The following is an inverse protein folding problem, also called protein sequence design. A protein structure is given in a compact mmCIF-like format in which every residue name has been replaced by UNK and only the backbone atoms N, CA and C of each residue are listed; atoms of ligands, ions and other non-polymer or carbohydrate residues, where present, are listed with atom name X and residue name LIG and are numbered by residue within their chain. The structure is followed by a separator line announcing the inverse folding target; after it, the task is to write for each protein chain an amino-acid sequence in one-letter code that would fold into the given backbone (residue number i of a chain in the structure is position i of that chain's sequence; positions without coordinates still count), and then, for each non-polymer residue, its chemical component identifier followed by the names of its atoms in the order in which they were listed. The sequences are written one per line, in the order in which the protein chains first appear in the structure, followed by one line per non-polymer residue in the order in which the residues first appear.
data_IF_579072294088
#
_entry.id   IF_579072294088
#
_cell.length_a   1.000
_cell.length_b   1.000
_cell.length_c   1.000
_cell.angle_alpha   90.00
_cell.angle_beta   90.00
_cell.angle_gamma   90.00
#
_symmetry.space_group_name_H-M   'P 1'
#
loop_
_entity.id
_entity.type
_entity.pdbx_description
1 polymer ?
#
# COMPACT_ATOMS: atom_id res chain seq x y z
N UNK A 1 20.43 -6.93 -8.30
CA UNK A 1 19.35 -6.29 -8.94
C UNK A 1 19.23 -5.38 -9.29
N UNK A 2 19.18 -4.72 -10.35
CA UNK A 2 19.79 -2.71 -10.66
C UNK A 2 18.94 -2.08 -9.96
N UNK A 3 19.63 -0.75 -9.16
CA UNK A 3 18.77 -0.01 -8.42
C UNK A 3 17.39 0.61 -8.97
N UNK A 4 17.26 0.57 -10.02
CA UNK A 4 15.72 0.83 -11.10
C UNK A 4 14.61 0.08 -10.42
N UNK A 5 14.94 -1.34 -10.25
CA UNK A 5 13.99 -2.45 -9.87
C UNK A 5 13.59 -2.02 -8.23
N UNK A 6 14.57 -1.74 -7.52
CA UNK A 6 14.48 -1.50 -6.01
C UNK A 6 13.91 -0.87 -6.55
N UNK A 7 13.93 0.22 -6.62
CA UNK A 7 13.32 1.62 -6.43
C UNK A 7 11.70 1.37 -6.66
N UNK A 8 11.21 0.61 -7.93
CA UNK A 8 9.98 0.05 -8.41
C UNK A 8 8.97 -0.97 -7.21
N UNK A 9 10.62 -1.71 -6.53
CA UNK A 9 9.44 -2.51 -5.66
C UNK A 9 8.89 -2.12 -4.29
N UNK A 10 9.84 -0.92 -3.73
CA UNK A 10 9.55 -0.47 -2.97
C UNK A 10 7.82 0.79 -3.33
N UNK A 11 8.72 1.35 -4.65
CA UNK A 11 7.24 2.05 -4.80
C UNK A 11 5.59 1.24 -4.57
N UNK A 12 5.80 -0.29 -5.16
CA UNK A 12 4.67 -0.98 -5.47
C UNK A 12 4.29 -1.36 -3.96
N UNK A 13 5.36 -1.90 -3.04
CA UNK A 13 5.05 -2.18 -1.77
C UNK A 13 4.39 -1.16 -0.82
N UNK A 14 4.91 0.19 -0.90
CA UNK A 14 4.08 1.45 -0.55
C UNK A 14 2.81 1.30 -0.56
N UNK A 15 2.67 1.27 -2.20
CA UNK A 15 1.37 1.23 -2.76
C UNK A 15 0.12 0.30 -2.27
N UNK A 16 0.47 -0.69 -2.21
CA UNK A 16 -0.03 -2.15 -1.50
C UNK A 16 -0.37 -1.67 -0.13
N UNK A 17 0.36 -1.28 0.69
CA UNK A 17 0.08 -1.24 2.10
C UNK A 17 -0.88 0.09 2.20
N UNK A 18 -0.90 0.83 1.36
CA UNK A 18 -2.00 1.94 1.62
C UNK A 18 -3.17 1.94 1.19
N UNK A 19 -3.31 0.63 0.00
CA UNK A 19 -4.11 0.38 -0.42
C UNK A 19 -4.99 -0.57 1.01
N UNK A 20 -4.60 -1.52 1.48
CA UNK A 20 -4.66 -2.93 2.15
C UNK A 20 -5.20 -1.60 3.71
N UNK A 21 -4.60 -1.03 3.91
CA UNK A 21 -4.90 0.39 5.08
C UNK A 21 -6.15 0.75 4.58
N UNK A 22 -6.47 1.81 3.61
CA UNK A 22 -7.54 1.74 3.14
C UNK A 22 -8.90 1.06 2.86
N UNK A 23 -8.94 -0.20 2.42
CA UNK A 23 -9.98 -1.24 2.34
C UNK A 23 -10.35 -1.97 3.46
N UNK A 24 -9.32 -1.96 4.83
CA UNK A 24 -9.55 -2.41 6.40
C UNK A 24 -9.70 -1.69 6.87
N UNK A 25 -9.39 -0.37 7.03
CA UNK A 25 -9.45 0.74 8.35
C UNK A 25 -10.62 1.59 7.56
N UNK A 26 -11.21 1.98 6.71
CA UNK A 26 -12.12 2.69 6.02
C UNK A 26 -13.62 2.43 6.56
N UNK A 27 -13.68 1.00 6.34
CA UNK A 27 -15.46 0.53 6.69
C UNK A 27 -15.09 0.17 8.23
N UNK A 28 -14.33 0.18 8.17
CA UNK A 28 -14.11 0.37 10.40
C UNK A 28 -14.63 1.34 10.93
N UNK A 29 -14.54 2.63 9.82
CA UNK A 29 -14.58 3.93 10.14
C UNK A 29 -16.00 4.40 9.70
N UNK A 30 -16.44 3.93 8.57
CA UNK A 30 -17.48 4.59 8.14
C UNK A 30 -19.12 3.59 8.39
N UNK A 31 -18.47 2.32 9.27
CA UNK A 31 -19.99 1.35 9.20
C UNK A 31 -20.49 1.21 10.78
N UNK A 32 -19.97 2.62 11.46
CA UNK A 32 -20.21 3.43 13.00
C UNK A 32 -21.79 3.98 12.99
#
# INVERSE_FOLDING_TARGET
MKKKTREKMIIAMTIFIVVIFIVTLLPSIFSF
#
